data_IF_826756675138
#
_entry.id   IF_826756675138
#
_cell.length_a   1.000
_cell.length_b   1.000
_cell.length_c   1.000
_cell.angle_alpha   90.00
_cell.angle_beta   90.00
_cell.angle_gamma   90.00
#
_symmetry.space_group_name_H-M   'P 1'
#
loop_
_entity.id
_entity.type
_entity.pdbx_description
1 polymer ?
#
# COMPACT_ATOMS: atom_id res chain seq x y z
N UNK A 1 16.22 11.39 14.22
CA UNK A 1 15.28 10.09 14.57
C UNK A 1 13.88 9.93 13.16
N UNK A 2 13.86 9.12 12.79
CA UNK A 2 12.95 8.44 11.71
C UNK A 2 11.70 9.18 11.53
N UNK A 3 10.67 9.51 10.29
CA UNK A 3 9.94 9.50 10.76
C UNK A 3 8.48 8.33 10.38
N UNK A 4 7.96 7.89 11.15
CA UNK A 4 7.20 6.83 11.45
C UNK A 4 6.07 7.16 10.71
N UNK A 5 5.32 6.96 9.63
CA UNK A 5 3.95 6.90 8.53
C UNK A 5 3.26 6.46 9.43
N UNK A 6 1.66 7.09 9.65
CA UNK A 6 0.67 6.67 10.56
C UNK A 6 0.75 4.89 9.75
N UNK A 7 0.07 4.36 10.05
CA UNK A 7 -0.82 3.00 9.52
C UNK A 7 -2.13 3.12 8.55
N UNK A 8 -2.28 2.70 7.34
CA UNK A 8 -3.56 2.91 6.67
C UNK A 8 -4.32 1.83 7.80
N UNK A 9 -5.29 2.35 7.24
CA UNK A 9 -7.03 1.29 8.42
C UNK A 9 -7.95 1.30 7.03
N UNK A 10 -9.02 0.42 7.38
CA UNK A 10 -9.96 0.16 6.45
C UNK A 10 -10.52 0.90 6.04
N UNK A 11 -11.53 1.51 5.13
CA UNK A 11 -11.48 2.80 4.28
C UNK A 11 -10.52 3.81 3.60
N UNK A 12 -9.22 3.74 4.23
CA UNK A 12 -8.52 5.02 3.71
C UNK A 12 -8.32 4.06 2.01
N UNK A 13 -7.80 5.03 1.38
CA UNK A 13 -7.22 5.19 -0.01
C UNK A 13 -5.58 4.81 -0.08
N UNK A 14 -5.50 3.98 -0.82
CA UNK A 14 -4.09 3.55 -1.29
C UNK A 14 -3.73 3.42 -2.86
N UNK A 15 -2.51 4.72 -2.82
CA UNK A 15 -2.33 3.95 -4.27
C UNK A 15 -1.46 3.37 -4.90
N UNK A 16 -1.85 2.72 -5.72
CA UNK A 16 -1.40 1.58 -6.54
C UNK A 16 -0.49 2.07 -7.79
N UNK A 17 0.83 2.39 -7.65
CA UNK A 17 1.83 2.55 -8.80
C UNK A 17 3.10 1.10 -9.17
N UNK A 18 3.20 1.70 -10.66
CA UNK A 18 4.09 1.50 -11.68
C UNK A 18 5.70 2.05 -11.28
N UNK A 19 6.04 2.14 -10.68
CA UNK A 19 7.83 2.99 -10.32
C UNK A 19 8.87 2.73 -11.38
N UNK A 20 8.61 1.34 -11.09
CA UNK A 20 9.50 0.28 -12.44
C UNK A 20 8.59 -0.48 -13.41
N UNK A 21 8.42 -1.98 -13.51
CA UNK A 21 8.02 -2.19 -13.86
C UNK A 21 6.04 -2.19 -14.42
N UNK A 22 5.56 -1.86 -15.38
CA UNK A 22 4.06 -1.99 -15.14
C UNK A 22 3.43 -3.38 -15.64
N UNK A 23 3.61 -4.38 -14.72
CA UNK A 23 3.18 -5.19 -14.73
C UNK A 23 1.50 -5.17 -14.72
N UNK A 24 0.93 -4.42 -14.25
CA UNK A 24 -0.49 -4.55 -14.31
C UNK A 24 -1.20 -4.45 -16.17
N UNK A 25 -0.21 -3.39 -16.56
CA UNK A 25 -0.16 -3.74 -18.18
C UNK A 25 0.02 -5.15 -18.69
N UNK A 26 0.83 -5.55 -18.75
CA UNK A 26 1.38 -6.81 -19.02
C UNK A 26 0.02 -8.42 -18.48
N UNK A 27 -0.18 -8.46 -17.49
CA UNK A 27 -0.87 -9.18 -16.84
C UNK A 27 -2.20 -8.28 -16.10
N UNK A 28 -3.28 -8.09 -16.69
CA UNK A 28 -4.27 -7.28 -16.48
C UNK A 28 -5.39 -8.37 -15.35
N UNK A 29 -5.41 -9.17 -15.94
CA UNK A 29 -6.15 -10.52 -15.19
C UNK A 29 -5.67 -10.98 -13.57
N UNK A 30 -4.35 -10.58 -13.89
CA UNK A 30 -3.34 -10.83 -12.41
C UNK A 30 -3.62 -9.65 -11.51
N UNK A 31 -3.30 -8.62 -12.12
CA UNK A 31 -3.83 -6.98 -11.34
C UNK A 31 -5.22 -7.28 -11.02
N UNK A 32 -6.26 -7.18 -11.17
CA UNK A 32 -8.04 -7.05 -10.88
C UNK A 32 -7.82 -8.42 -9.82
N UNK A 33 -7.57 -9.38 -10.23
CA UNK A 33 -7.37 -10.75 -9.19
C UNK A 33 -6.71 -9.92 -7.59
N UNK A 34 -5.51 -9.25 -7.73
CA UNK A 34 -4.79 -8.59 -6.66
C UNK A 34 -5.59 -7.30 -6.01
N UNK A 35 -6.55 -6.63 -6.95
CA UNK A 35 -6.65 -5.09 -6.59
C UNK A 35 -8.50 -5.59 -5.40
N UNK A 36 -8.95 -6.96 -6.03
CA UNK A 36 -9.92 -7.62 -5.72
C UNK A 36 -9.65 -8.04 -3.93
N UNK A 37 -8.48 -8.57 -4.08
CA UNK A 37 -7.69 -9.52 -3.04
C UNK A 37 -7.89 -8.22 -1.82
N UNK A 38 -6.76 -7.69 -2.74
CA UNK A 38 -6.39 -6.20 -1.31
C UNK A 38 -7.72 -5.68 -0.96
N UNK A 39 -8.65 -5.34 -1.73
CA UNK A 39 -9.91 -4.78 -0.87
C UNK A 39 -10.91 -5.35 -0.16
N UNK A 40 -10.56 -7.22 -0.12
CA UNK A 40 -11.51 -7.82 0.19
C UNK A 40 -10.48 -8.34 2.13
N UNK A 41 -9.76 -8.24 1.55
CA UNK A 41 -8.60 -8.30 3.09
C UNK A 41 -7.99 -7.73 4.10
N UNK A 42 -8.51 -6.44 3.21
CA UNK A 42 -7.87 -5.16 4.02
C UNK A 42 -8.98 -3.69 4.96
N UNK A 43 -9.37 -4.11 4.02
CA UNK A 43 -10.84 -2.96 3.44
C UNK A 43 -10.48 -1.52 2.87
N UNK A 44 -8.87 -1.52 2.45
CA UNK A 44 -8.72 -0.38 1.55
C UNK A 44 -9.16 -0.23 0.18
N UNK A 45 -9.10 1.23 -0.40
CA UNK A 45 -9.54 1.26 -0.92
C UNK A 45 -8.38 1.50 -2.73
N UNK A 46 -8.18 0.70 -3.69
CA UNK A 46 -6.99 0.51 -4.29
C UNK A 46 -7.51 2.33 -5.36
N UNK A 47 -6.60 3.00 -5.48
CA UNK A 47 -6.74 4.06 -6.62
C UNK A 47 -4.90 3.81 -7.60
N UNK A 48 -5.52 3.45 -8.88
CA UNK A 48 -4.90 3.31 -10.02
C UNK A 48 -4.16 4.97 -10.05
N UNK A 49 -2.91 4.89 -11.04
CA UNK A 49 -2.82 6.33 -11.10
C UNK A 49 -2.63 6.10 -13.02
N UNK A 50 -2.29 7.09 -13.63
CA UNK A 50 -2.07 6.70 -15.43
C UNK A 50 -1.25 6.02 -15.90
N UNK A 51 -0.08 5.96 -14.92
CA UNK A 51 0.44 5.04 -15.34
C UNK A 51 0.90 3.49 -14.72
N UNK A 52 0.14 3.23 -13.81
CA UNK A 52 -0.22 2.32 -13.47
C UNK A 52 -0.07 0.66 -14.17
N UNK A 53 -1.13 0.94 -15.22
CA UNK A 53 -1.00 0.36 -16.25
C UNK A 53 -0.14 0.20 -17.57
N UNK A 54 0.23 1.47 -17.53
CA UNK A 54 1.27 1.89 -18.99
C UNK A 54 2.05 1.49 -19.22
N UNK A 55 2.45 0.32 -20.20
CA UNK A 55 3.90 -0.08 -20.47
C UNK A 55 4.58 1.21 -21.28
N UNK A 56 5.79 0.87 -20.77
CA UNK A 56 6.74 1.87 -21.65
C UNK A 56 6.54 3.54 -21.26
N UNK A 57 5.82 4.11 -19.89
CA UNK A 57 5.85 5.56 -19.50
C UNK A 57 6.97 5.46 -19.53
N UNK A 58 7.31 7.26 -19.29
CA UNK A 58 9.02 7.86 -18.77
C UNK A 58 8.96 7.36 -17.80
N UNK A 59 10.64 7.72 -17.11
CA UNK A 59 11.05 7.82 -16.17
C UNK A 59 9.86 9.08 -15.47
N UNK A 60 9.96 9.95 -16.18
CA UNK A 60 9.35 11.55 -15.38
C UNK A 60 7.96 11.45 -15.45
N UNK A 61 7.13 10.80 -16.13
CA UNK A 61 5.69 10.06 -16.43
C UNK A 61 5.54 9.51 -14.97
N UNK A 62 6.34 8.23 -14.58
CA UNK A 62 6.21 7.18 -13.39
C UNK A 62 6.15 8.42 -12.21
N UNK A 63 7.65 9.68 -12.24
CA UNK A 63 7.36 10.19 -11.02
C UNK A 63 6.77 11.30 -10.75
N UNK A 64 5.49 11.66 -12.10
CA UNK A 64 4.41 12.44 -12.01
C UNK A 64 3.42 11.83 -10.94
N UNK A 65 3.39 10.45 -11.52
CA UNK A 65 2.92 9.35 -10.72
C UNK A 65 2.64 9.54 -8.97
N UNK A 66 3.80 9.49 -8.39
CA UNK A 66 4.45 9.21 -6.95
C UNK A 66 4.06 10.81 -6.32
N UNK A 67 4.63 11.47 -7.15
CA UNK A 67 4.61 12.97 -6.39
C UNK A 67 2.67 13.02 -6.33
N UNK A 68 2.22 13.25 -7.22
CA UNK A 68 0.68 13.59 -7.36
C UNK A 68 0.35 12.18 -5.99
N UNK A 69 0.53 11.24 -6.06
CA UNK A 69 0.16 10.49 -4.80
C UNK A 69 1.12 10.82 -3.30
N UNK A 70 1.89 11.71 -3.48
CA UNK A 70 2.69 12.09 -2.14
C UNK A 70 1.51 13.22 -1.73
N UNK A 71 1.46 14.21 -2.62
CA UNK A 71 0.92 15.09 -2.74
C UNK A 71 -1.01 14.95 -2.02
N UNK A 72 -1.24 14.11 -2.51
CA UNK A 72 -2.45 13.68 -2.49
C UNK A 72 -3.18 13.73 -1.25
N UNK A 73 -3.61 14.75 -0.03
CA UNK A 73 -4.15 13.99 1.52
C UNK A 73 -5.13 13.17 1.85
N UNK A 74 -5.90 12.42 0.48
CA UNK A 74 -6.35 11.63 0.32
C UNK A 74 -6.31 10.17 0.26
N UNK A 75 -4.99 10.44 -0.08
CA UNK A 75 -4.42 8.60 -0.52
C UNK A 75 -3.37 8.57 0.77
N UNK A 76 -3.51 7.59 1.65
CA UNK A 76 -3.11 7.19 3.04
C UNK A 76 -1.56 6.28 2.91
N UNK A 77 -2.04 5.45 2.17
CA UNK A 77 -0.77 4.29 1.66
C UNK A 77 -0.43 4.34 0.06
N UNK A 78 0.93 4.47 0.02
CA UNK A 78 1.63 3.61 -1.57
C UNK A 78 1.65 2.65 -1.67
N UNK A 79 1.36 1.34 -2.69
CA UNK A 79 1.77 0.11 -2.83
C UNK A 79 2.45 0.34 -4.39
N UNK A 80 3.86 -0.05 -4.49
CA UNK A 80 3.95 -0.44 -6.13
C UNK A 80 3.63 -1.43 -6.08
N UNK A 81 3.42 -2.01 -7.39
CA UNK A 81 2.82 -3.25 -7.96
C UNK A 81 4.07 -4.25 -8.08
N UNK A 82 4.66 -3.84 -8.64
CA UNK A 82 6.31 -4.69 -8.45
C UNK A 82 7.49 -4.08 -8.29
N UNK A 83 8.70 -4.56 -8.56
CA UNK A 83 10.18 -4.05 -8.85
C UNK A 83 10.45 -4.25 -10.76
N UNK A 84 11.39 -4.04 -11.09
CA UNK A 84 11.90 -4.08 -12.23
C UNK A 84 13.48 -3.82 -12.49
N UNK A 85 14.00 -2.82 -13.42
CA UNK A 85 15.28 -2.62 -13.13
C UNK A 85 16.09 -1.16 -13.44
N UNK A 86 15.48 -0.26 -13.36
CA UNK A 86 15.11 1.13 -14.01
C UNK A 86 14.56 2.09 -13.32
N UNK A 87 13.95 1.85 -11.81
CA UNK A 87 13.71 2.91 -11.18
C UNK A 87 14.43 3.84 -10.23
N UNK A 88 15.54 3.75 -10.77
CA UNK A 88 16.89 4.69 -10.29
C UNK A 88 16.74 5.45 -11.01
N UNK A 89 16.30 5.59 -12.76
CA UNK A 89 16.24 6.50 -13.46
C UNK A 89 14.89 7.77 -12.94
N UNK A 90 13.77 7.30 -12.42
CA UNK A 90 12.36 8.20 -11.95
C UNK A 90 12.78 8.91 -10.41
N UNK A 91 14.07 8.61 -9.92
CA UNK A 91 14.40 8.76 -7.97
C UNK A 91 14.45 10.95 -8.79
N UNK A 92 15.17 11.22 -9.76
CA UNK A 92 15.86 12.80 -10.19
C UNK A 92 14.70 13.55 -10.33
N UNK A 93 13.15 12.72 -10.53
CA UNK A 93 12.22 13.77 -11.04
C UNK A 93 10.88 13.71 -9.50
N UNK A 94 11.71 13.21 -8.38
CA UNK A 94 10.84 13.51 -7.13
C UNK A 94 11.31 14.51 -6.39
N UNK A 95 9.85 14.87 -6.05
CA UNK A 95 9.75 16.03 -4.93
C UNK A 95 9.27 15.95 -3.58
N UNK A 96 10.74 16.22 -2.70
CA UNK A 96 10.82 15.55 -1.44
C UNK A 96 10.12 16.06 -0.69
N UNK A 97 9.59 17.78 -0.99
CA UNK A 97 9.03 18.43 -0.01
C UNK A 97 7.08 17.60 -0.18
N UNK A 98 6.64 17.26 -0.84
CA UNK A 98 5.39 16.74 -1.00
C UNK A 98 5.34 15.54 0.24
N UNK A 99 6.48 14.62 0.59
CA UNK A 99 7.01 13.33 1.00
C UNK A 99 6.74 13.54 2.55
N UNK A 100 7.96 14.95 2.63
CA UNK A 100 7.82 15.35 3.86
C UNK A 100 6.82 16.24 4.60
N UNK A 101 5.55 16.71 3.72
CA UNK A 101 4.26 17.67 4.49
C UNK A 101 3.50 16.59 4.98
N UNK A 102 3.43 15.23 4.28
CA UNK A 102 2.63 14.39 4.48
C UNK A 102 2.97 13.16 4.27
N UNK A 103 3.82 12.41 5.19
CA UNK A 103 4.43 11.20 5.12
C UNK A 103 3.91 10.02 5.74
N UNK A 104 3.91 8.88 3.81
CA UNK A 104 3.16 8.06 4.09
C UNK A 104 3.95 6.44 4.25
N UNK A 105 3.02 5.62 3.86
CA UNK A 105 3.36 4.62 4.11
C UNK A 105 3.85 3.95 2.73
N UNK A 106 4.85 3.64 2.69
CA UNK A 106 5.51 3.40 1.17
C UNK A 106 5.69 1.65 1.37
N UNK A 107 4.65 0.52 0.80
CA UNK A 107 5.52 -0.92 0.20
C UNK A 107 6.10 -1.43 -1.18
N UNK A 108 7.18 -1.96 -1.15
CA UNK A 108 7.43 -2.19 -2.42
C UNK A 108 8.76 -3.37 -2.39
N UNK A 109 9.35 -3.83 -3.20
CA UNK A 109 10.31 -4.91 -2.71
C UNK A 109 10.88 -4.74 -4.76
N UNK A 110 12.64 -5.40 -4.00
CA UNK A 110 13.76 -5.62 -5.26
C UNK A 110 13.71 -4.20 -5.64
N UNK A 111 13.44 -3.50 -7.00
CA UNK A 111 14.07 -2.05 -7.45
C UNK A 111 13.23 -1.12 -6.36
N UNK A 112 12.52 -1.04 -6.24
CA UNK A 112 11.54 -0.40 -5.06
C UNK A 112 12.66 0.10 -4.30
N UNK A 113 13.89 -0.90 -3.88
CA UNK A 113 14.84 -0.59 -3.27
C UNK A 113 15.28 0.72 -3.30
N UNK A 114 15.00 1.60 -4.96
CA UNK A 114 15.97 2.64 -5.02
C UNK A 114 15.01 3.89 -4.49
N UNK A 115 13.43 3.86 -4.20
CA UNK A 115 12.86 4.40 -3.51
C UNK A 115 12.60 4.55 -1.87
N UNK A 116 13.04 3.50 -1.62
CA UNK A 116 13.05 3.15 -0.39
C UNK A 116 14.68 3.78 0.19
N UNK A 117 15.65 3.92 -0.72
CA UNK A 117 16.52 5.12 -0.92
C UNK A 117 16.72 5.85 -0.37
N UNK A 118 15.70 6.45 -1.24
CA UNK A 118 15.03 8.21 -1.16
C UNK A 118 14.27 8.34 -0.44
N UNK A 119 13.69 7.36 0.30
CA UNK A 119 12.56 8.36 1.15
C UNK A 119 13.21 7.86 2.43
N UNK A 120 14.44 7.18 2.60
CA UNK A 120 15.15 7.20 4.09
C UNK A 120 16.44 8.13 4.24
N UNK A 121 16.86 8.85 3.02
CA UNK A 121 17.58 10.01 2.50
C UNK A 121 16.70 10.94 3.30
N UNK A 122 15.49 11.77 3.14
CA UNK A 122 14.51 12.28 3.55
C UNK A 122 13.50 11.97 4.98
N UNK A 123 14.68 11.17 5.97
CA UNK A 123 14.04 10.36 6.98
C UNK A 123 12.75 10.05 7.69
N UNK A 124 12.39 9.28 5.97
CA UNK A 124 11.05 8.58 6.44
C UNK A 124 11.48 7.37 6.35
N UNK A 125 10.52 6.64 7.59
CA UNK A 125 10.71 5.01 7.12
C UNK A 125 9.59 4.75 6.39
N UNK A 126 10.16 3.13 5.51
CA UNK A 126 9.77 2.26 4.77
C UNK A 126 9.67 0.89 4.59
N UNK A 127 8.27 0.66 4.35
CA UNK A 127 8.39 -1.42 4.77
C UNK A 127 8.98 -1.94 3.18
N UNK A 128 9.71 -2.71 3.19
CA UNK A 128 9.69 -4.29 2.37
C UNK A 128 8.75 -5.21 1.92
N UNK A 129 8.01 -5.22 3.23
CA UNK A 129 7.14 -6.21 3.75
C UNK A 129 6.03 -5.68 4.48
N UNK A 130 4.76 -6.36 4.43
CA UNK A 130 3.68 -6.25 5.22
C UNK A 130 4.01 -6.91 6.49
N UNK A 131 4.25 -5.92 7.82
CA UNK A 131 4.54 -6.40 9.19
C UNK A 131 3.55 -7.42 9.52
N UNK A 132 3.77 -7.85 10.44
CA UNK A 132 3.12 -9.25 10.88
C UNK A 132 2.01 -8.68 11.77
N UNK A 133 0.68 -9.24 11.26
CA UNK A 133 -0.66 -8.85 12.01
C UNK A 133 0.20 -8.71 13.78
N UNK A 134 0.16 -7.31 14.61
CA UNK A 134 0.01 -7.36 16.11
C UNK A 134 -1.54 -7.89 16.08
N UNK A 135 -1.17 -9.52 16.96
CA UNK A 135 -2.40 -10.18 17.17
C UNK A 135 -2.83 -9.76 18.50
N UNK A 136 -3.53 -8.60 18.65
CA UNK A 136 -3.72 -7.45 19.99
C UNK A 136 -5.33 -8.01 19.82
N UNK A 137 -6.35 -8.45 19.10
CA UNK A 137 -7.45 -8.66 18.96
C UNK A 137 -8.01 -10.32 19.51
N UNK A 138 -7.63 -9.80 20.66
CA UNK A 138 -8.58 -11.11 21.99
C UNK A 138 -9.56 -11.29 21.67
N UNK A 139 -10.06 -12.62 20.81
CA UNK A 139 -11.17 -13.12 20.39
C UNK A 139 -12.03 -13.10 21.90
N UNK A 140 -13.35 -12.82 21.94
CA UNK A 140 -14.22 -12.61 23.00
C UNK A 140 -15.25 -13.71 22.41
N UNK A 141 -14.97 -15.16 22.40
CA UNK A 141 -15.57 -16.19 22.46
C UNK A 141 -16.88 -16.23 23.26
N UNK A 142 -18.22 -15.17 22.99
CA UNK A 142 -18.94 -15.10 24.20
C UNK A 142 -19.86 -16.65 23.91
N UNK A 143 -19.62 -17.94 24.56
CA UNK A 143 -19.73 -19.36 24.83
C UNK A 143 -21.18 -18.73 25.46
N UNK A 144 -22.95 -18.56 24.36
CA UNK A 144 -23.97 -18.42 24.79
C UNK A 144 -24.71 -20.35 25.43
N UNK A 145 -24.36 -20.38 26.78
CA UNK A 145 -24.69 -21.56 26.94
C UNK A 145 -26.00 -21.88 26.82
N UNK A 146 -26.42 -22.38 26.11
CA UNK A 146 -28.29 -22.91 26.02
C UNK A 146 -28.27 -24.05 27.00
N UNK A 147 -28.72 -24.30 28.51
CA UNK A 147 -29.28 -24.91 29.55
C UNK A 147 -30.91 -25.26 28.83
N UNK A 148 -30.81 -26.80 28.50
CA UNK A 148 -31.94 -26.75 27.90
C UNK A 148 -32.70 -27.31 29.69
N UNK A 149 -33.62 -26.67 30.08
CA UNK A 149 -34.36 -27.02 30.97
C UNK A 149 -35.65 -27.96 31.29
N UNK A 150 -35.44 -29.36 31.55
CA UNK A 150 -35.81 -30.96 31.32
C UNK A 150 -37.24 -30.79 32.64
N UNK A 151 -38.31 -30.53 32.08
CA UNK A 151 -39.56 -30.07 32.86
C UNK A 151 -39.97 -31.58 33.74
N UNK A 152 -39.59 -31.05 34.93
CA UNK A 152 -40.25 -32.38 36.10
C UNK A 152 -41.84 -32.05 36.05
N UNK A 153 -42.58 -32.77 35.69
CA UNK A 153 -44.21 -32.80 35.96
C UNK A 153 -44.17 -34.23 36.96
N UNK A 154 -44.93 -33.97 38.12
CA UNK A 154 -45.59 -34.77 38.83
C UNK A 154 -45.73 -36.03 38.62
#
# INVERSE_FOLDING_TARGET
>A
MKLLPPKARPGDRVAILSPSLAAPGFAPAVHEQAMTRLAALTGLVPVEYPTTRQLGASPEERARDLNAAFADPSIRAILATVGGEDQIAVIPHLDGAAALSDPKPFLGFSDNTNLHQWLWSLGIASSTAVPPRSTSARARTSTRSTSTRCGRRC
#
